data_IF_088346896587
#
_entry.id   IF_088346896587
#
_cell.length_a   1.000
_cell.length_b   1.000
_cell.length_c   1.000
_cell.angle_alpha   90.00
_cell.angle_beta   90.00
_cell.angle_gamma   90.00
#
_symmetry.space_group_name_H-M   'P 1'
#
loop_
_entity.id
_entity.type
_entity.pdbx_description
1 polymer ?
#
# COMPACT_ATOMS: atom_id res chain seq x y z
N UNK A 1 -7.67 -9.83 -13.70
CA UNK A 1 -9.07 -9.30 -13.78
C UNK A 1 -9.66 -9.57 -12.85
N UNK A 2 -10.22 -8.34 -12.47
CA UNK A 2 -10.93 -7.96 -11.08
C UNK A 2 -12.63 -7.90 -11.26
N UNK A 3 -12.98 -9.34 -11.35
CA UNK A 3 -14.82 -9.08 -11.34
C UNK A 3 -15.13 -8.06 -10.15
N UNK A 4 -15.50 -7.30 -10.68
CA UNK A 4 -16.26 -6.03 -10.08
C UNK A 4 -17.80 -7.17 -9.62
N UNK A 5 -17.40 -7.38 -8.34
CA UNK A 5 -18.70 -8.19 -7.61
C UNK A 5 -19.89 -6.75 -7.98
N UNK A 6 -20.94 -6.95 -9.05
CA UNK A 6 -21.79 -5.95 -9.07
C UNK A 6 -22.76 -5.85 -7.52
N UNK A 7 -22.43 -4.95 -6.80
CA UNK A 7 -23.23 -4.70 -5.20
C UNK A 7 -24.48 -5.17 -5.42
N UNK A 8 -25.11 -5.68 -4.70
CA UNK A 8 -26.60 -5.89 -4.69
C UNK A 8 -27.37 -4.68 -4.02
N UNK A 9 -26.51 -3.63 -3.17
CA UNK A 9 -26.61 -2.76 -2.88
C UNK A 9 -27.43 -1.81 -3.37
N UNK A 10 -27.27 -1.43 -4.53
CA UNK A 10 -27.80 -0.77 -5.19
C UNK A 10 -29.25 -0.71 -5.73
N UNK A 11 -29.73 -2.34 -5.60
CA UNK A 11 -31.06 -2.76 -5.70
C UNK A 11 -31.81 -2.20 -4.21
N UNK A 12 -31.09 -2.65 -3.42
CA UNK A 12 -32.12 -2.49 -2.18
C UNK A 12 -32.88 -0.73 -1.57
N UNK A 13 -31.90 0.11 -2.28
CA UNK A 13 -32.33 1.00 -1.94
C UNK A 13 -33.84 1.65 -2.96
N UNK A 14 -33.56 0.82 -4.20
CA UNK A 14 -35.02 1.49 -4.72
C UNK A 14 -36.10 0.42 -3.94
N UNK A 15 -36.17 -0.21 -3.17
CA UNK A 15 -37.58 -0.85 -2.92
C UNK A 15 -37.94 -0.61 -1.35
N UNK A 16 -37.31 0.60 -1.08
CA UNK A 16 -37.79 1.08 0.48
C UNK A 16 -38.76 2.48 0.57
N UNK A 17 -39.57 3.09 -0.87
CA UNK A 17 -40.04 3.86 -1.12
C UNK A 17 -41.55 3.73 -1.07
N UNK A 18 -42.20 2.08 -0.64
CA UNK A 18 -43.74 2.02 -1.17
C UNK A 18 -44.16 2.24 -0.01
N UNK A 19 -45.03 3.50 0.39
CA UNK A 19 -45.70 4.03 1.05
C UNK A 19 -47.17 2.44 2.02
N UNK A 20 -47.06 2.25 2.97
CA UNK A 20 -47.83 1.39 3.25
C UNK A 20 -49.16 1.19 3.45
N UNK A 21 -50.38 1.02 2.68
CA UNK A 21 -51.55 1.15 2.93
C UNK A 21 -52.40 0.92 4.05
N UNK A 22 -52.95 2.32 3.93
CA UNK A 22 -53.61 2.86 5.39
C UNK A 22 -54.46 1.88 6.29
N UNK A 23 -54.78 0.31 5.62
CA UNK A 23 -55.34 -0.25 6.10
C UNK A 23 -54.90 -1.59 6.80
N UNK A 24 -53.74 -1.62 6.95
CA UNK A 24 -53.36 -2.41 7.96
C UNK A 24 -52.88 -2.16 9.30
N UNK A 25 -53.43 -3.42 10.26
CA UNK A 25 -53.42 -2.88 11.57
C UNK A 25 -52.34 -2.49 12.30
N UNK A 26 -52.74 -1.82 13.62
CA UNK A 26 -51.68 -0.93 14.10
C UNK A 26 -50.51 -1.74 14.74
N UNK A 27 -50.62 -3.24 14.52
CA UNK A 27 -49.38 -4.10 15.07
C UNK A 27 -48.67 -4.42 13.85
N UNK A 28 -49.61 -4.84 12.61
CA UNK A 28 -48.73 -5.11 11.46
C UNK A 28 -48.13 -4.02 11.06
N UNK A 29 -48.78 -2.81 11.06
CA UNK A 29 -48.04 -1.33 10.50
C UNK A 29 -46.40 -1.47 11.39
N UNK A 30 -46.53 -1.35 12.92
CA UNK A 30 -45.23 -1.57 13.84
C UNK A 30 -44.27 -2.02 13.16
N UNK A 31 -44.50 -3.96 13.21
CA UNK A 31 -43.92 -4.72 12.66
C UNK A 31 -43.06 -4.15 11.27
N UNK A 32 -44.21 -3.67 10.30
CA UNK A 32 -43.70 -3.24 9.34
C UNK A 32 -42.26 -1.95 9.31
N UNK A 33 -42.52 -1.64 9.93
CA UNK A 33 -41.60 -0.31 10.11
C UNK A 33 -40.04 -0.59 11.08
N UNK A 34 -40.72 -1.56 11.31
CA UNK A 34 -39.37 -2.17 12.27
C UNK A 34 -38.10 -3.07 11.55
N UNK A 35 -38.69 -3.75 10.43
CA UNK A 35 -38.28 -4.77 9.72
C UNK A 35 -37.55 -4.21 8.43
N UNK A 36 -38.71 -2.55 7.88
CA UNK A 36 -37.75 -2.07 7.35
C UNK A 36 -36.21 -0.89 7.87
N UNK A 37 -36.61 -0.70 8.80
CA UNK A 37 -35.29 -0.20 9.57
C UNK A 37 -34.17 -0.74 9.95
N UNK A 38 -34.13 -2.61 10.17
CA UNK A 38 -33.36 -3.35 10.14
C UNK A 38 -32.89 -3.95 8.88
N UNK A 39 -33.77 -3.53 7.41
CA UNK A 39 -33.32 -3.95 6.50
C UNK A 39 -32.24 -2.46 6.00
N UNK A 40 -32.54 -1.82 6.08
CA UNK A 40 -31.60 0.12 5.97
C UNK A 40 -30.50 -0.26 6.46
N UNK A 41 -30.57 -0.66 8.14
CA UNK A 41 -29.47 -0.68 8.99
C UNK A 41 -28.15 -2.15 8.07
N UNK A 42 -28.85 -3.10 7.89
CA UNK A 42 -28.21 -4.37 7.27
C UNK A 42 -27.87 -3.44 6.13
N UNK A 43 -28.33 -2.89 5.15
CA UNK A 43 -27.58 -2.42 3.99
C UNK A 43 -26.52 -1.39 4.15
N UNK A 44 -27.01 -0.19 5.26
CA UNK A 44 -25.68 0.61 5.80
C UNK A 44 -24.40 0.09 6.23
N UNK A 45 -24.25 -0.81 6.95
CA UNK A 45 -23.70 -1.53 7.69
C UNK A 45 -22.53 -2.09 6.39
N UNK A 46 -23.49 -2.77 5.67
CA UNK A 46 -22.86 -3.84 4.35
C UNK A 46 -21.80 -2.97 3.42
N UNK A 47 -22.60 -1.62 2.79
CA UNK A 47 -22.48 -0.51 2.37
C UNK A 47 -20.53 0.16 2.80
N UNK A 48 -21.01 0.31 4.25
CA UNK A 48 -19.87 0.89 4.97
C UNK A 48 -18.35 0.04 5.11
N UNK A 49 -18.99 -1.24 5.36
CA UNK A 49 -17.80 -2.24 4.80
C UNK A 49 -17.41 -2.54 4.26
N UNK A 50 -17.99 -2.31 2.50
CA UNK A 50 -17.39 -2.71 1.35
C UNK A 50 -16.73 -0.94 1.40
N UNK A 51 -16.40 0.04 1.40
CA UNK A 51 -16.05 1.08 1.15
C UNK A 51 -15.07 1.25 2.20
N UNK A 52 -14.88 0.59 3.34
CA UNK A 52 -13.69 0.81 4.15
C UNK A 52 -12.42 -0.30 3.39
N UNK A 53 -13.28 -1.51 2.83
CA UNK A 53 -12.64 -2.53 2.28
C UNK A 53 -11.97 -1.74 0.77
N UNK A 54 -12.16 -0.92 0.10
CA UNK A 54 -11.94 -0.66 -1.19
C UNK A 54 -10.75 0.62 -0.78
N UNK A 55 -11.05 1.11 0.45
CA UNK A 55 -9.79 2.23 1.43
C UNK A 55 -9.01 1.59 1.37
N UNK A 56 -9.00 0.36 2.06
CA UNK A 56 -8.03 -0.68 2.66
C UNK A 56 -7.13 -1.17 1.48
N UNK A 57 -7.60 -1.56 0.10
CA UNK A 57 -6.71 -1.72 -1.18
C UNK A 57 -6.10 -0.66 -1.93
N UNK A 58 -7.16 0.30 -1.36
CA UNK A 58 -6.26 1.99 -1.98
C UNK A 58 -4.52 2.14 -1.31
N UNK A 59 -4.90 2.17 -0.04
CA UNK A 59 -3.38 1.88 1.17
C UNK A 59 -2.85 0.84 0.47
N UNK A 60 -2.57 -0.28 0.62
CA UNK A 60 -1.97 -1.24 0.20
C UNK A 60 -1.46 -0.87 -1.43
N UNK A 61 -2.48 -0.55 -2.09
CA UNK A 61 -1.84 -0.40 -3.95
C UNK A 61 -0.93 0.91 -3.92
N UNK A 62 -1.12 1.89 -2.96
CA UNK A 62 -0.13 3.53 -2.48
C UNK A 62 1.14 2.68 -2.57
N UNK A 63 0.92 2.01 -1.18
CA UNK A 63 1.86 1.22 -0.78
C UNK A 63 3.30 0.47 -1.64
N UNK A 64 2.28 -0.34 -2.65
CA UNK A 64 3.31 -0.53 -3.50
C UNK A 64 3.76 0.03 -4.67
N UNK A 65 3.25 1.17 -5.18
CA UNK A 65 3.33 2.28 -5.83
C UNK A 65 4.75 2.79 -5.38
N UNK A 66 4.83 3.06 -3.93
CA UNK A 66 6.30 3.91 -3.00
C UNK A 66 7.36 2.96 -3.70
N UNK A 67 7.00 1.16 -2.99
CA UNK A 67 7.93 0.35 -3.40
C UNK A 67 8.50 0.25 -5.48
N UNK A 68 7.52 0.49 -5.44
CA UNK A 68 8.25 0.46 -7.33
C UNK A 68 8.83 1.64 -7.84
N UNK A 69 8.43 2.92 -7.31
CA UNK A 69 9.54 4.31 -7.22
C UNK A 69 10.89 4.11 -6.96
N UNK A 70 10.64 3.51 -5.52
CA UNK A 70 12.00 3.39 -4.74
C UNK A 70 13.15 2.57 -5.67
N UNK A 71 12.73 1.19 -5.95
CA UNK A 71 13.23 0.11 -7.27
C UNK A 71 13.35 0.86 -8.57
N UNK A 72 12.68 1.50 -9.11
CA UNK A 72 13.23 2.44 -9.88
C UNK A 72 14.45 3.24 -10.22
N UNK A 73 14.33 4.13 -8.71
CA UNK A 73 15.31 5.26 -8.99
C UNK A 73 16.69 4.53 -8.35
N UNK A 74 16.59 3.34 -8.16
CA UNK A 74 17.46 2.06 -7.33
C UNK A 74 18.14 1.96 -8.87
N UNK A 75 17.45 1.25 -10.15
CA UNK A 75 17.95 1.14 -11.30
C UNK A 75 18.41 2.26 -12.06
N UNK A 76 17.78 3.45 -12.09
CA UNK A 76 18.22 4.05 -12.83
C UNK A 76 19.36 5.08 -12.28
N UNK A 77 19.37 4.86 -10.78
CA UNK A 77 21.16 4.86 -9.97
C UNK A 77 21.92 4.12 -10.93
N UNK A 78 21.44 2.87 -11.21
CA UNK A 78 23.02 1.39 -11.42
C UNK A 78 22.72 1.92 -12.85
N UNK A 79 21.85 2.34 -13.57
CA UNK A 79 22.16 2.66 -15.27
C UNK A 79 22.81 3.44 -15.40
N UNK A 80 22.92 4.85 -14.99
CA UNK A 80 24.33 5.97 -14.56
C UNK A 80 25.49 5.34 -14.35
N UNK A 81 25.62 4.52 -13.03
CA UNK A 81 26.80 3.76 -12.83
C UNK A 81 27.43 2.96 -13.87
N UNK A 82 26.64 2.26 -14.51
CA UNK A 82 27.22 1.52 -15.78
C UNK A 82 27.37 2.62 -17.24
N UNK A 83 26.92 3.04 -17.32
CA UNK A 83 27.19 4.23 -18.54
C UNK A 83 28.56 5.03 -18.63
N UNK A 84 28.72 5.31 -16.77
CA UNK A 84 30.10 6.20 -16.89
C UNK A 84 31.57 5.12 -16.97
N UNK A 85 30.55 3.47 -16.28
CA UNK A 85 31.62 2.45 -16.82
C UNK A 85 32.29 2.27 -18.39
N UNK A 86 31.17 2.30 -18.66
CA UNK A 86 31.24 2.43 -20.06
C UNK A 86 31.63 3.13 -20.81
N UNK A 87 31.74 4.33 -20.87
CA UNK A 87 32.64 5.19 -21.28
C UNK A 87 34.11 5.23 -20.94
N UNK A 88 34.16 4.74 -19.64
CA UNK A 88 35.66 4.57 -19.21
C UNK A 88 36.27 3.11 -19.94
N UNK A 89 35.70 2.27 -20.51
CA UNK A 89 36.06 1.20 -20.77
C UNK A 89 36.22 1.29 -22.41
N UNK A 90 35.59 1.94 -23.15
CA UNK A 90 35.80 2.64 -24.13
C UNK A 90 36.93 3.18 -24.63
N UNK A 91 37.03 4.42 -23.59
CA UNK A 91 38.82 4.78 -23.78
C UNK A 91 39.74 4.28 -23.57
N UNK A 92 39.72 3.24 -22.83
CA UNK A 92 41.04 2.04 -22.64
C UNK A 92 41.16 1.21 -23.32
N UNK A 93 39.78 0.88 -23.71
CA UNK A 93 39.73 0.10 -25.39
C UNK A 93 40.58 0.64 -26.33
N UNK A 94 40.53 1.70 -27.01
CA UNK A 94 41.11 2.79 -27.97
C UNK A 94 42.30 2.85 -27.10
N UNK A 95 42.56 3.43 -25.94
CA UNK A 95 44.08 3.36 -25.63
C UNK A 95 44.83 2.11 -26.45
N UNK A 96 44.53 1.02 -25.78
CA UNK A 96 45.22 0.05 -26.07
C UNK A 96 45.41 -0.63 -27.37
N UNK A 97 44.85 -0.29 -28.25
CA UNK A 97 44.26 -0.34 -29.97
C UNK A 97 45.24 0.47 -30.18
N UNK A 98 45.63 1.53 -29.66
CA UNK A 98 46.91 2.53 -30.26
C UNK A 98 48.17 1.98 -29.94
N UNK A 99 48.05 1.59 -28.47
CA UNK A 99 49.42 0.64 -27.95
C UNK A 99 50.11 -0.49 -28.92
N UNK A 100 48.85 -1.26 -28.83
CA UNK A 100 49.13 -2.57 -29.87
C UNK A 100 49.69 -1.91 -31.71
N UNK A 101 48.92 -1.82 -32.25
CA UNK A 101 49.00 -1.18 -33.08
C UNK A 101 50.98 -0.14 -33.47
N UNK A 102 50.72 0.59 -32.42
CA UNK A 102 51.98 1.27 -32.40
C UNK A 102 53.22 0.39 -32.39
N UNK A 103 52.90 -0.75 -31.19
CA UNK A 103 54.01 -1.91 -31.02
C UNK A 103 54.04 -3.20 -32.50
N UNK A 104 52.84 -2.84 -32.93
CA UNK A 104 52.82 -4.11 -34.33
C UNK A 104 53.76 -2.99 -35.60
N UNK A 105 54.11 -1.75 -35.53
CA UNK A 105 54.49 -1.04 -36.55
C UNK A 105 56.11 -1.28 -36.05
N UNK A 106 56.64 -0.90 -34.72
CA UNK A 106 57.78 -0.71 -34.74
C UNK A 106 58.76 -2.22 -34.51
N UNK A 107 57.74 -3.18 -34.74
CA UNK A 107 57.91 -4.79 -34.45
C UNK A 107 58.57 -5.18 -36.41
N UNK A 108 57.64 -4.81 -37.25
CA UNK A 108 57.86 -5.01 -38.69
C UNK A 108 58.79 -3.96 -39.25
N UNK A 109 59.31 -2.85 -38.74
CA UNK A 109 60.25 -1.91 -38.78
C UNK A 109 61.95 -2.83 -38.34
N UNK A 110 61.56 -2.85 -36.93
CA UNK A 110 62.83 -3.98 -36.83
C UNK A 110 63.44 -5.21 -36.87
N UNK A 111 62.03 -5.92 -37.88
CA UNK A 111 62.36 -6.76 -38.56
C UNK A 111 62.39 -6.97 -40.16
N UNK A 112 62.66 -5.88 -40.75
CA UNK A 112 63.24 -5.31 -41.91
C UNK A 112 64.63 -4.88 -41.46
N UNK A 113 65.01 -4.39 -40.58
CA UNK A 113 65.97 -4.06 -40.47
C UNK A 113 67.15 -5.18 -40.27
N UNK A 114 66.69 -6.24 -39.51
CA UNK A 114 67.10 -7.83 -38.90
C UNK A 114 67.59 -8.50 -40.23
N UNK A 115 66.07 -8.24 -41.18
CA UNK A 115 66.39 -9.32 -42.68
C UNK A 115 67.33 -8.59 -43.53
N UNK A 116 67.54 -7.33 -43.30
CA UNK A 116 68.45 -6.34 -44.03
C UNK A 116 69.56 -6.60 -43.66
N UNK A 117 70.19 -6.20 -42.51
CA UNK A 117 71.65 -6.97 -41.60
C UNK A 117 71.81 -8.76 -42.14
N UNK A 118 70.90 -9.41 -41.65
CA UNK A 118 70.80 -10.65 -42.23
C UNK A 118 71.14 -10.90 -43.47
N UNK A 119 70.67 -10.30 -44.81
CA UNK A 119 70.92 -10.50 -46.16
C UNK A 119 72.51 -10.26 -46.41
N UNK A 120 72.60 -8.48 -45.76
CA UNK A 120 74.36 -8.18 -46.18
C UNK A 120 74.73 -9.12 -45.17
N UNK A 121 74.77 -9.48 -44.05
CA UNK A 121 76.18 -10.68 -43.82
C UNK A 121 76.09 -11.88 -44.16
N UNK A 122 74.93 -12.13 -45.15
CA UNK A 122 75.10 -13.58 -46.55
C UNK A 122 75.47 -12.97 -47.39
N UNK A 123 75.61 -12.03 -48.09
CA UNK A 123 76.26 -11.51 -49.12
C UNK A 123 78.09 -11.18 -48.92
N UNK A 124 78.48 -10.98 -47.78
CA UNK A 124 79.63 -10.91 -46.76
C UNK A 124 80.15 -11.89 -47.19
N UNK A 125 79.65 -13.09 -46.34
CA UNK A 125 79.85 -14.14 -46.01
C UNK A 125 80.39 -15.01 -47.64
N UNK A 126 79.28 -14.70 -48.80
CA UNK A 126 79.26 -15.39 -50.06
C UNK A 126 80.45 -14.63 -50.84
N UNK A 127 80.69 -13.41 -50.67
CA UNK A 127 81.76 -12.77 -51.37
C UNK A 127 83.19 -13.40 -50.81
N UNK A 128 83.16 -14.07 -49.76
CA UNK A 128 84.33 -14.55 -48.99
C UNK A 128 84.32 -16.05 -49.36
N UNK A 129 83.26 -16.54 -49.53
CA UNK A 129 82.83 -18.14 -50.32
C UNK A 129 83.95 -17.81 -51.88
N UNK A 130 83.59 -16.81 -52.28
CA UNK A 130 83.77 -16.16 -53.95
C UNK A 130 85.10 -16.24 -53.99
N UNK A 131 85.48 -15.50 -53.11
CA UNK A 131 86.87 -15.28 -53.45
C UNK A 131 88.08 -16.97 -53.14
N UNK A 132 88.57 -16.91 -54.32
CA UNK A 132 89.16 -17.98 -54.47
C UNK A 132 89.07 -19.68 -54.24
N UNK A 133 87.87 -19.98 -54.43
CA UNK A 133 87.82 -21.36 -53.85
C UNK A 133 87.89 -21.73 -52.32
N UNK A 134 88.36 -20.89 -51.79
CA UNK A 134 88.55 -21.43 -50.34
C UNK A 134 87.85 -20.48 -49.05
N UNK A 135 86.87 -19.82 -49.72
CA UNK A 135 86.79 -18.39 -48.59
C UNK A 135 87.57 -17.73 -47.87
N UNK A 136 87.57 -17.38 -46.32
CA UNK A 136 88.14 -16.66 -45.48
C UNK A 136 90.08 -17.63 -45.54
N UNK A 137 89.54 -18.93 -45.64
CA UNK A 137 91.13 -19.18 -46.04
C UNK A 137 92.06 -19.31 -46.88
N UNK A 138 90.79 -19.14 -47.95
CA UNK A 138 91.76 -19.04 -49.00
C UNK A 138 92.14 -17.45 -49.07
N UNK A 139 91.25 -16.36 -47.99
CA UNK A 139 91.91 -15.04 -48.29
C UNK A 139 93.20 -14.95 -47.73
N UNK A 140 93.23 -15.58 -46.44
CA UNK A 140 94.18 -16.32 -45.90
C UNK A 140 95.53 -16.92 -45.62
N UNK A 141 95.41 -17.68 -47.12
CA UNK A 141 96.67 -18.19 -48.24
C UNK A 141 97.01 -17.38 -49.03
N UNK A 142 96.29 -16.31 -49.26
CA UNK A 142 97.14 -15.06 -50.26
C UNK A 142 97.85 -14.05 -49.33
N UNK A 143 98.34 -14.69 -48.37
CA UNK A 143 98.74 -13.47 -47.24
C UNK A 143 100.46 -13.90 -47.71
N UNK A 144 101.30 -12.46 -48.09
CA UNK A 144 102.93 -12.26 -48.24
C UNK A 144 103.19 -12.28 -47.47
N UNK A 145 103.08 -12.19 -45.69
CA UNK A 145 103.76 -12.19 -45.25
C UNK A 145 102.95 -12.23 -43.76
N UNK A 146 103.64 -12.53 -42.59
CA UNK A 146 102.92 -12.79 -41.23
C UNK A 146 102.16 -11.98 -40.81
N UNK A 147 102.69 -10.54 -41.06
CA UNK A 147 102.00 -9.57 -41.10
C UNK A 147 100.10 -9.28 -41.55
N UNK A 148 100.20 -9.74 -43.22
CA UNK A 148 99.12 -9.42 -43.64
C UNK A 148 98.37 -10.52 -43.23
N UNK A 149 98.93 -11.85 -42.89
CA UNK A 149 97.56 -12.85 -42.38
C UNK A 149 97.32 -12.31 -41.05
N UNK A 150 97.86 -12.13 -40.02
CA UNK A 150 97.45 -11.66 -38.96
C UNK A 150 96.60 -10.58 -38.97
N UNK A 151 96.51 -9.17 -40.37
CA UNK A 151 96.11 -8.24 -40.22
C UNK A 151 94.52 -8.88 -41.18
N UNK A 152 94.55 -9.48 -42.17
CA UNK A 152 93.45 -10.12 -42.26
C UNK A 152 92.58 -11.22 -41.85
N UNK A 153 92.89 -12.02 -40.79
CA UNK A 153 92.39 -12.90 -39.57
C UNK A 153 91.74 -11.80 -38.79
N UNK A 154 92.43 -11.12 -38.62
CA UNK A 154 91.64 -9.81 -37.44
C UNK A 154 90.68 -9.21 -37.63
N UNK A 155 90.72 -8.78 -39.36
CA UNK A 155 89.66 -7.74 -39.70
C UNK A 155 88.38 -8.63 -39.76
N UNK A 156 88.84 -9.94 -40.26
CA UNK A 156 87.52 -11.17 -40.61
C UNK A 156 86.99 -11.65 -39.20
N UNK A 157 87.90 -11.39 -38.01
CA UNK A 157 87.40 -11.72 -37.03
C UNK A 157 86.09 -10.71 -36.25
N UNK A 158 87.06 -9.12 -36.62
CA UNK A 158 86.52 -7.74 -36.01
C UNK A 158 84.81 -7.86 -36.52
N UNK A 159 84.86 -8.39 -38.03
CA UNK A 159 83.54 -7.88 -38.82
C UNK A 159 82.72 -9.27 -38.35
N UNK A 160 83.21 -10.32 -38.23
CA UNK A 160 82.59 -11.46 -37.48
C UNK A 160 81.90 -11.01 -36.36
N UNK A 161 82.52 -10.76 -35.37
CA UNK A 161 82.46 -10.04 -34.18
C UNK A 161 81.15 -9.42 -34.48
N UNK A 162 81.48 -7.99 -34.60
CA UNK A 162 80.49 -7.07 -35.21
C UNK A 162 79.32 -7.40 -35.71
N UNK A 163 79.15 -8.27 -36.64
CA UNK A 163 77.80 -8.53 -37.31
C UNK A 163 76.57 -9.59 -36.44
N UNK A 164 78.04 -10.47 -35.36
CA UNK A 164 77.37 -11.61 -34.50
C UNK A 164 76.43 -10.30 -33.39
N UNK A 165 77.11 -9.44 -32.83
CA UNK A 165 76.80 -8.41 -31.57
C UNK A 165 75.45 -7.31 -32.31
N UNK A 166 75.66 -7.16 -33.59
CA UNK A 166 74.30 -6.57 -34.15
C UNK A 166 73.14 -7.26 -34.25
N UNK A 167 73.10 -8.53 -34.99
CA UNK A 167 72.38 -9.44 -35.20
C UNK A 167 71.78 -9.71 -33.42
N UNK A 168 72.33 -10.57 -32.82
CA UNK A 168 72.09 -10.13 -31.06
C UNK A 168 70.92 -9.30 -30.75
N UNK A 169 71.50 -7.95 -30.90
CA UNK A 169 70.92 -6.40 -30.03
C UNK A 169 69.24 -6.21 -30.98
N UNK A 170 69.43 -6.82 -32.25
CA UNK A 170 67.80 -6.99 -33.17
C UNK A 170 67.64 -7.61 -32.63
N UNK A 171 67.60 -8.79 -32.67
CA UNK A 171 67.28 -10.20 -31.77
C UNK A 171 66.37 -9.95 -30.61
N UNK A 172 67.33 -9.34 -29.88
CA UNK A 172 66.74 -8.76 -28.20
C UNK A 172 65.32 -7.88 -28.23
N UNK A 173 65.81 -6.80 -29.43
CA UNK A 173 64.97 -6.00 -29.35
C UNK A 173 63.84 -6.39 -30.26
N UNK A 174 63.43 -7.15 -31.11
CA UNK A 174 62.59 -7.46 -32.04
C UNK A 174 61.64 -8.56 -30.69
N UNK A 175 62.46 -9.29 -29.69
CA UNK A 175 61.75 -10.28 -29.24
C UNK A 175 61.01 -8.82 -27.85
N UNK A 176 61.39 -8.52 -27.35
CA UNK A 176 61.23 -7.15 -26.45
C UNK A 176 59.35 -6.85 -27.64
N UNK A 177 59.98 -6.18 -28.71
CA UNK A 177 58.75 -5.03 -29.28
C UNK A 177 57.41 -6.93 -29.39
N UNK A 178 57.63 -7.89 -29.82
CA UNK A 178 56.74 -8.92 -29.91
C UNK A 178 56.38 -9.22 -28.23
N UNK A 179 57.04 -9.36 -27.17
CA UNK A 179 56.20 -9.43 -26.04
C UNK A 179 55.11 -7.79 -25.70
N UNK A 180 55.86 -6.68 -25.77
CA UNK A 180 54.71 -5.66 -25.56
C UNK A 180 53.37 -6.10 -26.72
N UNK A 181 53.46 -5.94 -28.27
CA UNK A 181 52.40 -6.10 -28.98
C UNK A 181 51.55 -7.14 -28.41
N UNK A 182 52.22 -8.87 -27.98
CA UNK A 182 52.02 -9.65 -27.20
C UNK A 182 50.62 -9.09 -25.77
N UNK A 183 51.45 -8.34 -24.80
CA UNK A 183 50.64 -7.45 -24.07
C UNK A 183 49.98 -6.82 -24.18
N UNK A 184 49.78 -5.82 -25.16
CA UNK A 184 49.02 -5.10 -25.80
C UNK A 184 47.58 -5.43 -26.33
N UNK A 185 48.15 -6.51 -27.02
CA UNK A 185 46.83 -7.30 -27.76
C UNK A 185 46.16 -7.64 -26.95
N UNK A 186 46.87 -8.35 -25.69
CA UNK A 186 45.74 -9.06 -24.34
C UNK A 186 44.95 -7.93 -23.44
N UNK A 187 45.60 -6.87 -23.30
CA UNK A 187 44.88 -6.11 -22.88
C UNK A 187 43.60 -5.03 -23.50
N UNK A 188 43.71 -5.26 -24.84
CA UNK A 188 42.70 -4.63 -25.45
C UNK A 188 41.49 -6.15 -25.21
N UNK A 189 42.03 -7.13 -25.64
CA UNK A 189 40.63 -7.92 -25.46
C UNK A 189 40.22 -8.25 -24.29
N UNK A 190 40.69 -7.93 -22.75
CA UNK A 190 40.62 -8.06 -21.88
C UNK A 190 39.17 -6.48 -21.81
N UNK A 191 40.13 -5.69 -22.11
CA UNK A 191 38.97 -4.35 -22.37
C UNK A 191 37.30 -4.35 -22.96
N UNK A 192 37.92 -5.25 -24.51
CA UNK A 192 36.48 -6.01 -25.11
C UNK A 192 35.56 -6.44 -24.59
N UNK A 193 36.76 -7.60 -23.78
CA UNK A 193 35.54 -8.54 -22.65
C UNK A 193 35.06 -7.50 -21.73
N UNK A 194 35.67 -6.54 -21.38
CA UNK A 194 34.69 -5.70 -20.13
C UNK A 194 34.09 -5.23 -20.88
N UNK A 195 34.07 -4.18 -22.19
CA UNK A 195 32.92 -3.66 -22.29
C UNK A 195 31.53 -4.44 -22.95
N UNK A 196 31.93 -5.89 -23.38
CA UNK A 196 30.81 -6.53 -23.66
C UNK A 196 30.10 -6.78 -22.52
N UNK A 197 30.51 -6.99 -21.26
CA UNK A 197 29.82 -7.27 -19.74
C UNK A 197 29.20 -6.39 -19.76
N UNK A 198 29.80 -5.26 -19.41
CA UNK A 198 29.06 -3.66 -19.36
C UNK A 198 27.82 -3.49 -20.38
N UNK A 199 27.85 -3.54 -21.53
CA UNK A 199 26.76 -3.68 -22.22
C UNK A 199 25.54 -4.65 -22.19
N UNK A 200 25.97 -6.13 -21.66
CA UNK A 200 25.08 -6.89 -20.91
C UNK A 200 24.25 -6.82 -20.06
N UNK A 201 24.87 -5.99 -18.69
CA UNK A 201 24.81 -5.21 -18.06
C UNK A 201 23.27 -4.38 -17.69
N UNK A 202 24.12 -3.69 -18.93
CA UNK A 202 23.33 -2.31 -19.14
C UNK A 202 21.92 -2.61 -20.50
N UNK A 203 21.80 -3.80 -21.10
CA UNK A 203 20.54 -4.06 -21.43
C UNK A 203 20.31 -4.83 -20.36
N UNK A 204 20.38 -5.19 -19.25
CA UNK A 204 19.50 -6.09 -18.20
C UNK A 204 18.72 -4.93 -17.69
N UNK A 205 19.65 -4.09 -17.04
CA UNK A 205 18.82 -3.01 -16.09
C UNK A 205 18.05 -2.02 -16.63
N UNK A 206 18.04 -2.23 -18.35
CA UNK A 206 17.17 -1.20 -19.40
C UNK A 206 15.89 -1.85 -18.93
N UNK A 207 16.22 -3.60 -19.39
CA UNK A 207 15.02 -4.43 -19.21
C UNK A 207 14.37 -4.04 -18.14
N UNK A 208 14.78 -4.45 -16.70
CA UNK A 208 14.07 -4.03 -15.69
C UNK A 208 13.71 -2.48 -15.74
N UNK A 209 14.10 -1.78 -15.98
CA UNK A 209 13.25 -0.19 -15.86
C UNK A 209 12.23 -0.62 -16.62
N UNK A 210 12.31 -0.69 -17.93
CA UNK A 210 10.40 -0.93 -18.96
C UNK A 210 10.26 -2.12 -17.99
N UNK A 211 10.26 -3.16 -17.51
CA UNK A 211 9.69 -3.90 -16.41
C UNK A 211 9.08 -2.94 -15.42
N UNK A 212 9.45 -2.49 -14.73
CA UNK A 212 9.29 -1.43 -13.41
C UNK A 212 7.94 -0.19 -13.63
N UNK A 213 8.41 0.47 -15.01
CA UNK A 213 7.93 1.35 -15.39
C UNK A 213 6.20 0.88 -16.26
N UNK A 214 6.21 -0.07 -16.79
CA UNK A 214 5.18 -1.17 -16.87
C UNK A 214 4.18 -1.27 -15.28
N UNK A 215 4.97 -2.16 -14.32
CA UNK A 215 4.16 -2.05 -13.37
C UNK A 215 3.69 -0.81 -12.48
N UNK A 216 4.64 -0.15 -12.55
CA UNK A 216 4.36 1.35 -11.94
C UNK A 216 2.48 1.85 -13.07
N UNK A 217 2.63 1.79 -13.68
CA UNK A 217 1.61 2.24 -15.02
C UNK A 217 0.09 1.16 -14.88
N UNK A 218 0.23 0.23 -14.59
CA UNK A 218 -0.06 -0.99 -13.97
C UNK A 218 -1.14 -0.92 -12.51
N UNK A 219 -0.29 -0.50 -11.95
CA UNK A 219 -0.41 0.18 -10.40
C UNK A 219 -1.29 1.38 -10.31
N UNK A 220 -0.83 2.53 -10.99
CA UNK A 220 -1.51 3.92 -10.76
C UNK A 220 -2.78 3.83 -11.43
N UNK A 221 -2.93 2.91 -12.99
CA UNK A 221 -4.25 2.20 -13.33
C UNK A 221 -5.75 1.59 -12.39
N UNK A 222 -4.87 0.88 -11.32
CA UNK A 222 -5.54 -0.07 -10.73
C UNK A 222 -5.91 1.01 -9.15
N UNK A 223 -5.17 1.99 -8.95
CA UNK A 223 -5.62 2.68 -7.50
C UNK A 223 -6.37 3.94 -8.62
N UNK A 224 -6.67 4.35 -9.63
CA UNK A 224 -7.47 5.09 -10.10
C UNK A 224 -8.71 4.36 -10.24
N UNK A 225 -8.71 3.08 -10.68
CA UNK A 225 -9.94 2.61 -10.70
C UNK A 225 -10.36 2.43 -9.21
N UNK A 226 -10.10 1.60 -8.46
CA UNK A 226 -10.24 1.93 -6.73
C UNK A 226 -10.96 3.19 -6.81
N UNK A 227 -9.96 4.86 -6.47
CA UNK A 227 -10.21 5.74 -6.55
C UNK A 227 -11.81 6.09 -7.27
N UNK A 228 -12.30 5.49 -8.38
CA UNK A 228 -13.27 5.55 -9.18
C UNK A 228 -14.55 5.14 -7.96
N UNK A 229 -13.86 3.64 -7.68
CA UNK A 229 -15.18 2.67 -6.91
C UNK A 229 -15.45 3.12 -5.36
N UNK A 230 -14.46 3.61 -4.74
CA UNK A 230 -14.81 4.25 -3.64
C UNK A 230 -15.22 5.71 -3.30
N UNK A 231 -15.47 6.51 -4.71
CA UNK A 231 -16.15 7.85 -4.98
C UNK A 231 -17.97 6.65 -4.92
N UNK A 232 -17.62 5.84 -5.79
CA UNK A 232 -19.32 5.45 -6.29
C UNK A 232 -19.82 4.57 -4.94
N UNK A 233 -19.00 4.23 -3.91
CA UNK A 233 -19.30 3.44 -3.05
C UNK A 233 -19.64 4.46 -1.60
N UNK A 234 -19.09 5.46 -2.05
CA UNK A 234 -19.40 6.32 -1.11
C UNK A 234 -20.72 7.44 -0.88
N UNK A 235 -21.30 7.45 -2.24
CA UNK A 235 -22.58 7.48 -2.61
C UNK A 235 -23.73 6.35 -2.09
N UNK A 236 -23.19 5.32 -2.53
CA UNK A 236 -24.22 4.25 -1.95
C UNK A 236 -24.26 4.37 -0.60
N UNK A 237 -23.24 4.59 0.24
CA UNK A 237 -23.09 4.54 1.91
C UNK A 237 -24.23 5.65 2.18
N UNK A 238 -23.67 6.65 1.99
CA UNK A 238 -24.39 7.85 1.65
C UNK A 238 -26.41 7.85 1.43
N UNK A 239 -26.36 7.15 0.36
CA UNK A 239 -28.22 6.79 0.32
C UNK A 239 -28.36 6.10 1.53
N UNK A 240 -27.32 4.95 1.38
CA UNK A 240 -28.26 3.54 2.44
C UNK A 240 -28.29 4.02 3.85
N UNK A 241 -27.06 5.20 4.50
CA UNK A 241 -26.96 6.13 5.83
C UNK A 241 -28.58 6.70 6.17
N UNK A 242 -28.85 7.48 4.73
CA UNK A 242 -30.13 8.33 4.58
C UNK A 242 -31.73 7.83 4.60
N UNK A 243 -31.04 6.59 4.48
CA UNK A 243 -32.64 5.07 3.91
C UNK A 243 -33.09 5.20 5.60
N UNK A 244 -32.10 4.44 6.74
CA UNK A 244 -31.56 4.32 7.87
C UNK A 244 -32.29 5.26 8.48
N UNK A 245 -31.74 6.82 8.66
CA UNK A 245 -32.27 7.38 9.08
C UNK A 245 -34.01 7.83 8.94
N UNK A 246 -34.29 7.85 7.44
CA UNK A 246 -35.96 8.21 7.10
C UNK A 246 -36.56 7.00 7.49
N UNK A 247 -35.95 5.40 7.69
CA UNK A 247 -37.23 4.20 8.34
C UNK A 247 -37.07 4.84 9.69
N UNK A 248 -35.48 5.09 10.57
CA UNK A 248 -35.90 5.40 11.92
C UNK A 248 -36.49 6.25 12.18
N UNK A 249 -36.73 7.69 11.85
CA UNK A 249 -37.73 8.79 11.75
C UNK A 249 -38.96 8.28 11.86
N UNK A 250 -39.42 7.40 10.53
CA UNK A 250 -40.75 7.07 10.27
C UNK A 250 -41.15 6.18 11.57
N UNK A 251 -40.52 5.24 11.89
CA UNK A 251 -40.87 4.13 13.19
C UNK A 251 -40.65 5.00 14.42
N UNK A 252 -40.16 6.16 14.62
CA UNK A 252 -39.81 7.08 15.54
C UNK A 252 -41.63 7.99 15.59
N UNK A 253 -42.00 8.24 14.27
CA UNK A 253 -43.54 8.85 14.54
C UNK A 253 -44.25 7.77 14.93
N UNK A 254 -43.96 7.23 14.61
CA UNK A 254 -45.27 5.75 14.80
C UNK A 254 -45.46 5.64 16.15
N UNK A 255 -44.29 5.47 16.62
CA UNK A 255 -44.41 5.32 18.22
C UNK A 255 -44.60 6.38 19.21
N UNK A 256 -44.72 7.71 18.77
CA UNK A 256 -44.88 8.89 19.19
C UNK A 256 -46.31 8.95 18.82
N UNK A 257 -46.91 8.98 17.79
CA UNK A 257 -48.54 8.51 17.64
C UNK A 257 -49.26 7.57 18.56
N UNK A 258 -48.76 7.06 18.80
CA UNK A 258 -49.02 6.10 19.96
C UNK A 258 -49.09 6.54 21.14
N UNK A 259 -48.13 7.05 21.90
CA UNK A 259 -47.97 8.08 22.89
C UNK A 259 -49.03 9.05 23.24
N UNK A 260 -49.06 9.75 21.49
CA UNK A 260 -50.56 10.58 22.03
C UNK A 260 -51.67 10.16 22.24
N UNK A 261 -51.99 8.91 22.06
CA UNK A 261 -53.30 8.77 22.27
C UNK A 261 -53.78 8.03 24.01
N UNK A 262 -52.49 7.93 24.40
CA UNK A 262 -52.29 7.52 25.99
C UNK A 262 -52.58 8.99 26.81
N UNK A 263 -52.12 10.12 26.37
CA UNK A 263 -51.87 11.50 26.59
C UNK A 263 -53.60 11.63 27.56
N UNK A 264 -53.44 11.95 28.54
CA UNK A 264 -54.47 11.90 29.31
C UNK A 264 -54.29 13.92 30.35
N UNK A 265 -55.77 14.37 29.35
CA UNK A 265 -55.28 15.99 30.25
C UNK A 265 -55.41 16.40 31.51
N UNK A 266 -55.87 15.29 31.99
CA UNK A 266 -55.51 15.35 33.99
C UNK A 266 -54.51 14.15 34.33
N UNK A 267 -53.70 14.14 33.92
CA UNK A 267 -51.99 13.80 34.43
C UNK A 267 -51.34 14.88 34.17
N UNK A 268 -50.88 15.79 34.92
CA UNK A 268 -50.11 17.49 35.24
C UNK A 268 -49.57 16.84 36.18
N UNK A 269 -48.07 16.55 35.62
CA UNK A 269 -46.74 16.81 36.30
C UNK A 269 -46.54 18.23 36.96
N UNK A 270 -46.98 17.51 38.48
CA UNK A 270 -46.88 19.12 39.66
C UNK A 270 -45.38 19.46 39.58
N UNK A 271 -43.93 18.92 39.09
CA UNK A 271 -43.19 18.87 38.84
C UNK A 271 -41.82 18.52 38.54
N UNK A 272 -40.90 18.92 37.79
CA UNK A 272 -39.67 18.20 37.12
C UNK A 272 -38.99 17.58 37.41
N UNK A 273 -39.13 16.92 39.03
CA UNK A 273 -38.30 16.01 39.52
C UNK A 273 -38.26 14.70 38.94
N UNK A 274 -37.27 14.54 38.10
CA UNK A 274 -37.27 13.09 37.53
C UNK A 274 -36.27 12.62 38.67
N UNK A 275 -36.19 11.44 38.54
CA UNK A 275 -35.05 10.30 39.37
C UNK A 275 -34.27 9.72 38.61
N UNK A 276 -33.16 9.38 38.70
CA UNK A 276 -32.35 8.31 38.47
C UNK A 276 -32.98 6.68 37.83
N UNK A 277 -33.28 6.18 36.46
CA UNK A 277 -33.91 5.07 36.30
C UNK A 277 -33.56 3.84 36.88
N UNK A 278 -32.54 3.29 37.57
CA UNK A 278 -31.89 2.79 38.37
C UNK A 278 -31.22 3.28 39.51
N UNK A 279 -30.88 2.43 40.99
CA UNK A 279 -30.87 2.54 41.90
C UNK A 279 -28.89 2.54 41.77
N UNK A 280 -28.44 1.78 41.12
CA UNK A 280 -27.00 1.59 41.04
C UNK A 280 -26.73 1.41 39.70
N UNK A 281 -25.86 1.74 38.83
CA UNK A 281 -25.01 1.24 37.68
C UNK A 281 -23.47 1.98 37.80
N UNK A 282 -22.73 0.38 37.09
CA UNK A 282 -21.45 1.05 36.92
C UNK A 282 -20.66 2.36 36.21
N UNK A 283 -21.29 2.38 35.19
CA UNK A 283 -20.71 3.49 34.54
C UNK A 283 -21.75 4.16 33.15
N UNK A 284 -21.95 4.97 33.05
CA UNK A 284 -22.20 5.59 31.53
C UNK A 284 -21.42 5.35 30.59
N UNK A 285 -22.17 4.03 29.54
CA UNK A 285 -21.06 3.66 28.22
C UNK A 285 -20.83 4.27 27.16
N UNK A 286 -22.24 5.06 27.00
CA UNK A 286 -22.52 6.25 25.74
C UNK A 286 -23.63 7.36 26.07
N UNK A 287 -23.03 8.19 25.74
CA UNK A 287 -23.63 9.78 25.99
C UNK A 287 -24.61 9.76 25.12
N UNK A 288 -25.66 10.98 24.90
CA UNK A 288 -26.36 11.36 24.01
C UNK A 288 -25.70 12.50 23.33
N UNK A 289 -26.05 11.78 21.71
CA UNK A 289 -25.60 12.66 20.54
C UNK A 289 -23.74 12.04 20.16
N UNK A 290 -23.51 10.93 21.18
CA UNK A 290 -22.43 10.27 20.41
C UNK A 290 -22.53 9.78 20.07
N UNK A 291 -21.43 9.69 18.26
CA UNK A 291 -21.61 9.06 17.78
C UNK A 291 -21.46 7.04 17.76
N UNK A 292 -21.78 6.73 17.49
CA UNK A 292 -21.87 5.24 17.40
C UNK A 292 -20.48 4.73 16.08
N UNK A 293 -19.95 3.35 15.87
CA UNK A 293 -18.89 3.20 15.11
C UNK A 293 -19.45 3.28 14.03
N UNK A 294 -20.48 3.49 13.50
CA UNK A 294 -21.16 4.25 11.75
C UNK A 294 -21.45 5.32 12.10
N UNK A 295 -20.94 6.17 12.91
CA UNK A 295 -21.59 7.73 13.16
C UNK A 295 -22.14 8.72 12.93
N UNK A 296 -23.18 7.63 13.67
CA UNK A 296 -24.55 7.74 13.51
C UNK A 296 -24.41 8.43 15.29
N UNK A 297 -25.60 9.40 15.50
CA UNK A 297 -25.45 10.16 16.89
C UNK A 297 -26.46 8.83 18.09
N UNK A 298 -25.73 8.62 19.00
CA UNK A 298 -26.65 8.11 20.42
C UNK A 298 -27.53 8.73 20.58
N UNK A 299 -29.17 8.25 20.45
CA UNK A 299 -30.62 8.45 20.79
C UNK A 299 -30.90 8.92 22.70
N UNK A 300 -29.86 8.14 22.99
CA UNK A 300 -30.58 8.07 24.32
C UNK A 300 -28.83 8.27 25.40
N UNK A 301 -28.83 7.46 26.27
CA UNK A 301 -27.94 7.48 27.16
C UNK A 301 -27.98 6.02 27.76
N UNK A 302 -27.26 5.63 27.84
CA UNK A 302 -26.79 4.10 28.15
C UNK A 302 -25.46 4.14 29.39
N UNK A 303 -26.67 3.12 30.60
CA UNK A 303 -26.06 2.95 31.82
C UNK A 303 -25.88 1.24 32.14
N UNK A 304 -24.42 1.04 32.16
CA UNK A 304 -24.60 -0.65 32.50
C UNK A 304 -24.78 -0.80 33.99
N UNK A 305 -25.08 -1.40 33.67
CA UNK A 305 -25.55 -2.37 34.99
C UNK A 305 -25.88 -4.03 34.55
N UNK A 306 -25.68 -4.64 35.78
CA UNK A 306 -25.69 -6.59 35.72
C UNK A 306 -27.75 -6.42 35.00
N UNK A 307 -27.87 -7.85 34.58
CA UNK A 307 -28.80 -8.13 33.88
C UNK A 307 -29.89 -8.49 34.83
N UNK A 308 -30.86 -7.88 35.01
CA UNK A 308 -32.19 -8.05 35.91
C UNK A 308 -32.41 -7.24 37.25
N UNK A 309 -31.26 -6.21 37.10
CA UNK A 309 -31.16 -5.24 38.02
C UNK A 309 -32.62 -4.16 37.74
N UNK A 310 -33.35 -3.64 38.59
CA UNK A 310 -34.46 -3.22 38.53
C UNK A 310 -34.70 -1.53 37.56
N UNK A 311 -35.79 -1.48 36.46
CA UNK A 311 -35.67 -0.45 35.87
C UNK A 311 -36.69 0.30 36.10
N UNK A 312 -37.01 1.47 37.00
CA UNK A 312 -37.41 2.29 38.07
C UNK A 312 -38.69 3.63 36.85
N UNK A 313 -39.76 3.98 36.95
CA UNK A 313 -40.08 4.86 36.06
C UNK A 313 -39.48 6.07 36.31
N UNK A 314 -39.06 7.08 35.79
CA UNK A 314 -38.19 8.49 35.98
C UNK A 314 -39.08 9.44 37.10
N UNK A 315 -40.86 9.63 36.19
CA UNK A 315 -41.66 10.06 36.85
C UNK A 315 -43.06 9.62 36.70
N UNK A 316 -43.97 10.27 37.41
CA UNK A 316 -45.38 9.76 37.35
C UNK A 316 -46.11 9.69 35.41
N UNK A 317 -46.93 8.64 35.30
CA UNK A 317 -47.12 8.49 33.74
C UNK A 317 -48.30 7.35 33.43
N UNK A 318 -48.60 7.23 32.16
CA UNK A 318 -48.83 6.25 31.42
C UNK A 318 -48.14 5.68 30.39
N UNK A 319 -47.94 3.90 30.84
CA UNK A 319 -47.46 3.57 30.01
C UNK A 319 -47.87 3.65 28.52
N UNK A 320 -47.19 3.93 27.36
CA UNK A 320 -47.90 4.69 26.26
C UNK A 320 -47.71 3.21 25.19
N UNK A 321 -46.48 2.80 25.42
CA UNK A 321 -45.96 1.28 24.49
C UNK A 321 -45.28 0.35 25.81
N UNK A 322 -45.86 -0.76 25.62
CA UNK A 322 -44.71 -2.26 25.90
C UNK A 322 -44.95 -2.80 25.83
N UNK A 323 -43.88 -3.80 25.04
CA UNK A 323 -43.13 -4.87 23.95
C UNK A 323 -41.85 -4.72 23.32
N UNK A 324 -41.42 -6.18 22.45
CA UNK A 324 -40.47 -5.88 21.61
C UNK A 324 -40.52 -4.66 20.62
N UNK A 325 -39.54 -4.15 20.39
CA UNK A 325 -39.30 -3.54 19.24
C UNK A 325 -37.90 -3.69 18.93
N UNK A 326 -37.81 -4.09 17.80
CA UNK A 326 -36.34 -4.69 17.45
C UNK A 326 -35.21 -4.39 17.59
N UNK A 327 -35.13 -2.55 17.28
CA UNK A 327 -33.80 -2.41 17.42
C UNK A 327 -33.38 -2.02 19.18
N UNK A 328 -34.59 -1.67 19.81
CA UNK A 328 -34.60 -1.55 21.27
C UNK A 328 -35.27 -2.84 22.26
N UNK A 329 -34.82 -4.04 21.52
CA UNK A 329 -35.31 -5.05 22.70
C UNK A 329 -36.28 -5.02 22.67
N UNK A 330 -36.93 -5.65 24.28
CA UNK A 330 -38.12 -5.13 25.25
C UNK A 330 -37.83 -4.10 25.32
N UNK A 331 -39.02 -3.28 24.79
CA UNK A 331 -38.72 -1.90 25.64
C UNK A 331 -40.24 -1.36 26.68
N UNK A 332 -40.01 -0.49 27.21
CA UNK A 332 -41.66 0.27 27.42
C UNK A 332 -41.34 1.84 27.17
N UNK A 333 -42.39 2.57 26.89
CA UNK A 333 -42.44 3.91 26.39
C UNK A 333 -43.35 4.56 27.72
N UNK A 334 -43.05 5.26 28.52
CA UNK A 334 -44.32 6.33 29.62
C UNK A 334 -43.65 7.73 28.98
N UNK A 335 -45.62 7.85 28.50
CA UNK A 335 -46.01 8.93 28.70
C UNK A 335 -46.45 9.68 30.23
N UNK A 336 -45.44 11.01 30.27
CA UNK A 336 -45.43 12.01 31.67
C UNK A 336 -46.54 12.85 31.78
N UNK A 337 -47.08 13.14 30.19
CA UNK A 337 -47.73 14.29 29.76
C UNK A 337 -47.09 15.56 29.91
N UNK A 338 -47.91 16.73 30.31
CA UNK A 338 -47.12 17.88 30.76
C UNK A 338 -47.05 18.23 32.28
N UNK A 339 -45.56 18.53 31.81
CA UNK A 339 -45.27 19.42 33.22
C UNK A 339 -45.60 21.18 33.65
N UNK A 340 -45.48 21.83 34.80
CA UNK A 340 -45.79 22.59 35.56
C UNK A 340 -45.16 24.04 33.90
N UNK A 341 -43.87 23.33 33.41
CA UNK A 341 -43.63 24.74 32.42
C UNK A 341 -43.63 24.64 31.41
N UNK A 342 -45.39 23.83 31.03
CA UNK A 342 -45.72 23.99 29.69
C UNK A 342 -45.40 22.43 28.85
N UNK A 343 -43.96 22.23 29.10
CA UNK A 343 -43.91 20.96 27.93
C UNK A 343 -44.37 19.34 28.68
N UNK A 344 -44.54 19.07 27.38
CA UNK A 344 -44.59 17.81 27.56
C UNK A 344 -43.70 16.47 27.66
N UNK A 345 -43.43 15.70 28.57
CA UNK A 345 -42.41 14.51 28.52
C UNK A 345 -42.75 13.46 28.11
N UNK A 346 -41.60 12.37 27.45
CA UNK A 346 -41.87 11.43 26.99
C UNK A 346 -40.67 10.03 27.67
N UNK A 347 -40.74 9.33 28.17
CA UNK A 347 -39.76 8.53 28.08
C UNK A 347 -39.45 7.31 27.75
N UNK A 348 -38.24 6.78 27.18
CA UNK A 348 -38.13 5.34 26.46
C UNK A 348 -36.81 4.31 27.75
N UNK A 349 -37.55 3.33 27.86
CA UNK A 349 -36.55 2.72 28.28
C UNK A 349 -36.21 1.34 28.03
N UNK A 350 -35.20 1.22 27.27
CA UNK A 350 -34.73 -0.18 26.02
C UNK A 350 -34.03 -1.51 26.41
N UNK A 351 -33.71 -2.34 25.74
CA UNK A 351 -32.91 -3.91 26.34
C UNK A 351 -33.44 -4.14 26.88
N UNK A 352 -34.18 -4.46 27.67
CA UNK A 352 -34.94 -5.23 28.84
C UNK A 352 -34.90 -6.82 29.05
N UNK A 353 -34.15 -7.40 29.83
CA UNK A 353 -34.88 -8.96 29.81
C UNK A 353 -35.82 -9.10 30.08
N UNK A 354 -37.00 -8.61 30.83
CA UNK A 354 -38.35 -8.34 30.87
C UNK A 354 -38.69 -7.60 31.69
N UNK A 355 -40.63 -6.88 30.58
CA UNK A 355 -40.88 -5.88 30.67
C UNK A 355 -42.11 -6.38 32.37
N UNK A 356 -42.17 -5.41 33.02
CA UNK A 356 -43.05 -5.78 34.35
C UNK A 356 -44.33 -4.77 34.33
N UNK A 357 -44.69 -4.04 33.07
CA UNK A 357 -45.79 -3.22 33.14
C UNK A 357 -46.67 -3.70 31.80
N UNK A 358 -47.65 -3.07 31.77
CA UNK A 358 -48.66 -3.57 30.21
C UNK A 358 -48.93 -2.34 29.88
N UNK A 359 -49.59 -1.84 28.44
CA UNK A 359 -49.31 -0.77 27.77
C UNK A 359 -51.10 -0.35 28.39
N UNK A 360 -51.01 1.12 28.70
CA UNK A 360 -52.45 1.72 29.05
C UNK A 360 -51.93 1.90 30.73
N UNK A 361 -50.98 1.19 31.18
CA UNK A 361 -51.40 1.31 32.86
C UNK A 361 -50.38 2.09 33.60
N UNK A 362 -51.64 3.25 34.39
CA UNK A 362 -50.38 4.04 35.08
C UNK A 362 -49.42 4.08 35.53
N UNK A 363 -48.06 4.08 36.01
CA UNK A 363 -47.14 4.52 37.02
C UNK A 363 -46.45 5.54 37.55
N UNK A 364 -46.36 5.37 38.83
CA UNK A 364 -45.80 6.35 39.80
C UNK A 364 -44.61 5.86 39.45
N UNK A 365 -43.03 7.71 39.65
CA UNK A 365 -42.12 8.26 39.88
C UNK A 365 -41.33 6.76 40.79
N UNK A 366 -40.95 6.21 40.30
CA UNK A 366 -39.96 5.05 41.30
C UNK A 366 -40.80 3.67 41.10
N UNK A 367 -42.06 3.46 40.47
CA UNK A 367 -42.25 1.99 40.22
C UNK A 367 -41.44 1.11 39.42
N UNK A 368 -40.96 -0.34 39.38
CA UNK A 368 -40.57 -0.90 38.62
C UNK A 368 -41.32 -1.21 37.39
N UNK A 369 -40.74 -1.04 36.51
CA UNK A 369 -41.20 -1.24 35.18
C UNK A 369 -40.77 -2.40 34.12
N UNK A 370 -39.73 -2.41 34.52
CA UNK A 370 -38.64 -3.60 33.50
C UNK A 370 -37.98 -4.24 34.48
N UNK A 371 -36.53 -4.58 33.82
CA UNK A 371 -35.41 -5.20 34.38
C UNK A 371 -34.47 -4.81 32.88
N UNK A 372 -33.30 -4.77 33.42
CA UNK A 372 -32.06 -4.39 32.97
C UNK A 372 -31.54 -6.27 31.92
N UNK A 373 -31.61 -6.00 30.63
CA UNK A 373 -30.90 -6.74 29.80
C UNK A 373 -30.20 -6.13 28.76
N UNK A 374 -30.32 -7.43 27.49
CA UNK A 374 -28.99 -7.08 26.69
C UNK A 374 -30.26 -7.62 25.03
N UNK A 375 -31.85 -7.18 25.39
CA UNK A 375 -32.55 -7.81 24.02
C UNK A 375 -31.95 -6.58 22.70
N UNK A 376 -32.70 -6.86 21.66
CA UNK A 376 -32.12 -6.15 20.64
C UNK A 376 -30.53 -5.64 20.15
N UNK A 377 -30.56 -4.87 19.41
CA UNK A 377 -29.00 -4.08 18.95
C UNK A 377 -28.24 -4.18 20.03
N UNK A 378 -27.87 -5.27 20.55
CA UNK A 378 -26.66 -4.07 21.55
C UNK A 378 -25.19 -4.68 21.65
N UNK A 379 -24.44 -3.59 21.38
CA UNK A 379 -22.94 -4.30 21.20
C UNK A 379 -22.08 -3.70 22.86
N UNK A 380 -21.24 -4.34 22.89
CA UNK A 380 -20.40 -4.03 24.14
C UNK A 380 -19.78 -5.58 24.95
N UNK A 381 -18.52 -5.26 25.63
CA UNK A 381 -18.33 -6.18 26.61
C UNK A 381 -19.12 -6.95 27.67
N UNK A 382 -18.58 -8.38 27.86
CA UNK A 382 -19.33 -8.68 28.75
C UNK A 382 -21.08 -8.91 28.59
N UNK A 383 -21.11 -9.22 27.58
CA UNK A 383 -22.61 -9.25 26.77
C UNK A 383 -23.61 -8.12 26.82
N UNK A 384 -22.68 -7.10 27.17
CA UNK A 384 -23.37 -5.88 26.60
C UNK A 384 -24.46 -5.41 27.82
N UNK A 385 -24.65 -5.64 28.76
CA UNK A 385 -26.13 -5.78 29.44
C UNK A 385 -26.04 -4.02 29.77
N UNK A 386 -27.12 -3.23 29.69
CA UNK A 386 -26.98 -1.79 29.99
C UNK A 386 -28.38 -1.63 30.11
N UNK A 387 -28.93 -0.55 30.55
CA UNK A 387 -30.14 0.29 30.24
C UNK A 387 -30.26 1.59 29.17
N UNK A 388 -30.74 1.96 28.46
CA UNK A 388 -31.03 2.61 26.90
C UNK A 388 -32.30 3.52 27.40
N UNK A 389 -31.46 4.94 27.86
CA UNK A 389 -32.26 5.00 28.03
C UNK A 389 -33.10 6.62 27.50
N UNK A 390 -34.09 6.98 26.76
CA UNK A 390 -34.23 8.01 25.89
C UNK A 390 -35.29 9.48 27.05
N UNK A 391 -35.02 10.39 26.42
CA UNK A 391 -36.14 11.47 27.11
C UNK A 391 -36.81 12.28 25.27
N UNK A 392 -38.15 12.51 25.46
CA UNK A 392 -38.33 13.45 24.92
C UNK A 392 -38.96 14.83 25.39
N UNK A 393 -38.76 16.17 24.44
CA UNK A 393 -39.76 16.91 25.33
C UNK A 393 -40.08 17.29 24.10
N UNK A 394 -41.51 17.59 24.16
CA UNK A 394 -42.47 17.96 23.24
C UNK A 394 -42.24 17.28 22.07
N UNK A 395 -42.30 16.13 21.60
CA UNK A 395 -41.49 14.96 20.94
C UNK A 395 -40.58 15.13 20.67
N UNK A 396 -39.43 15.80 20.17
CA UNK A 396 -37.97 15.88 20.18
C UNK A 396 -37.21 15.53 21.50
N UNK A 397 -36.03 14.35 20.76
CA UNK A 397 -34.68 13.82 21.78
C UNK A 397 -34.54 14.94 22.30
N UNK A 398 -34.35 14.61 23.98
CA UNK A 398 -33.25 15.82 24.85
C UNK A 398 -32.16 14.67 25.02
N UNK A 399 -31.04 15.21 25.94
CA UNK A 399 -30.33 14.30 26.09
C UNK A 399 -31.03 14.38 27.96
N UNK A 400 -30.64 13.10 28.16
CA UNK A 400 -31.79 12.60 29.34
C UNK A 400 -30.80 13.08 30.86
N UNK A 401 -29.37 13.45 30.66
CA UNK A 401 -28.75 13.57 31.82
C UNK A 401 -28.81 15.34 32.04
N UNK A 402 -29.14 16.04 31.21
CA UNK A 402 -29.80 16.99 31.56
C UNK A 402 -31.26 17.25 32.15
N UNK A 403 -31.81 16.20 32.82
CA UNK A 403 -32.71 16.56 33.72
C UNK A 403 -33.07 15.50 34.29
N UNK A 404 -32.34 14.26 34.22
CA UNK A 404 -32.16 12.83 35.51
C UNK A 404 -31.22 12.37 35.82
N UNK A 405 -31.14 12.91 37.22
CA UNK A 405 -30.06 12.86 38.17
C UNK A 405 -28.97 11.56 37.62
N UNK A 406 -27.57 11.85 38.63
CA UNK A 406 -26.94 10.61 38.32
C UNK A 406 -27.16 9.78 39.26
#
# INVERSE_FOLDING_TARGET
>A
MFSVKRSSAALAAFLFALPLPASVCAEDRKQALTDQQIQAQQAYEDAQKELNEIQSQQQETESQIGQLEWQAAQVAGQLQNVYVSLQDAEREMLVQQAAADQAAQALAEKQAEYDACFTHSQEQMRAMQMLDGGGAIGLLSQAKSLYQLLTFADVLQQISSKNSEILTVLTEQAQALSEAKQKAETARQQAEAAKAALDAQQAQLSGMQAELETALQQANETLSAQESAAQAQAVVTEAAKKAYEDATAALDAYVRAQSDRYTTADLVLTSLDFRCPLDSYSSITTQFGEADPWGIPHRGTDFAAPNGTPIYAIADGIISAAGPVNSYGNCVQVSHSTASDGNRYDSLYAHMSRIAVNQGQTVQKGEVIGYVGNTGNVYGANGGYHLHLELRVNGSRANPLAYVPR
#
